data_IF_805481502328
#
_entry.id   IF_805481502328
#
_cell.length_a   1.000
_cell.length_b   1.000
_cell.length_c   1.000
_cell.angle_alpha   90.00
_cell.angle_beta   90.00
_cell.angle_gamma   90.00
#
_symmetry.space_group_name_H-M   'P 1'
#
loop_
_entity.id
_entity.type
_entity.pdbx_description
1 polymer ?
#
# COMPACT_ATOMS: atom_id res chain seq x y z
N UNK A 1 -3.09 44.66 -17.45
CA UNK A 1 -3.47 43.26 -17.43
C UNK A 1 -2.55 42.10 -16.74
N UNK A 2 -2.96 42.04 -15.90
CA UNK A 2 -2.60 40.71 -14.59
C UNK A 2 -3.03 39.30 -15.49
N UNK A 3 -1.85 38.72 -16.01
CA UNK A 3 -1.72 37.40 -16.39
C UNK A 3 -3.40 36.21 -15.68
N UNK A 4 -4.38 36.04 -16.83
CA UNK A 4 -4.99 35.02 -16.53
C UNK A 4 -4.75 34.01 -16.11
N UNK A 5 -3.56 33.64 -16.44
CA UNK A 5 -2.89 32.24 -16.44
C UNK A 5 -2.85 31.64 -14.48
N UNK A 6 -2.09 32.99 -14.10
CA UNK A 6 -2.17 33.02 -12.15
C UNK A 6 -3.39 32.84 -11.48
N UNK A 7 -4.37 33.79 -11.92
CA UNK A 7 -5.39 33.47 -11.50
C UNK A 7 -6.68 31.95 -11.61
N UNK A 8 -6.22 31.66 -12.46
CA UNK A 8 -6.75 30.35 -12.60
C UNK A 8 -5.62 28.85 -11.87
N UNK A 9 -4.58 29.30 -11.34
CA UNK A 9 -3.75 28.54 -10.57
C UNK A 9 -4.71 28.55 -8.97
N UNK A 10 -4.51 30.17 -8.81
CA UNK A 10 -4.81 29.95 -7.70
C UNK A 10 -6.12 29.55 -7.28
N UNK A 11 -7.19 29.68 -7.99
CA UNK A 11 -8.63 29.11 -8.05
C UNK A 11 -8.37 27.59 -7.90
N UNK A 12 -7.67 26.58 -8.71
CA UNK A 12 -7.11 25.35 -8.26
C UNK A 12 -6.84 25.17 -7.07
N UNK A 13 -5.69 25.86 -6.59
CA UNK A 13 -4.52 25.92 -5.17
C UNK A 13 -5.85 25.72 -4.16
N UNK A 14 -7.10 26.75 -4.44
CA UNK A 14 -7.86 27.43 -3.51
C UNK A 14 -8.98 26.05 -3.33
N UNK A 15 -9.58 25.14 -4.51
CA UNK A 15 -10.67 24.28 -4.50
C UNK A 15 -9.91 23.12 -3.86
N UNK A 16 -8.62 22.87 -4.29
CA UNK A 16 -7.49 21.37 -3.93
C UNK A 16 -8.00 21.83 -2.15
N UNK A 17 -7.95 23.11 -1.33
CA UNK A 17 -7.77 23.01 -0.09
C UNK A 17 -9.30 22.92 0.75
N UNK A 18 -10.42 23.48 -0.20
CA UNK A 18 -11.78 23.42 0.25
C UNK A 18 -12.07 22.20 -0.33
N UNK A 19 -11.87 21.49 -1.49
CA UNK A 19 -12.06 19.80 -1.14
C UNK A 19 -11.99 19.06 -0.15
N UNK A 20 -10.64 19.28 0.39
CA UNK A 20 -9.69 18.44 1.46
C UNK A 20 -10.00 18.63 2.84
N UNK A 21 -11.19 20.02 2.93
CA UNK A 21 -11.53 20.83 3.61
C UNK A 21 -12.71 20.04 4.24
N UNK A 22 -13.63 19.97 3.66
CA UNK A 22 -14.56 19.76 3.31
C UNK A 22 -14.94 17.71 3.67
N UNK A 23 -14.02 17.12 2.87
CA UNK A 23 -13.40 15.77 3.25
C UNK A 23 -13.27 15.35 4.89
N UNK A 24 -11.96 16.19 5.27
CA UNK A 24 -11.67 16.36 6.69
C UNK A 24 -13.26 16.37 8.06
N UNK A 25 -14.18 17.37 7.38
CA UNK A 25 -15.29 17.69 8.50
C UNK A 25 -16.19 16.20 8.12
N UNK A 26 -16.78 16.37 6.95
CA UNK A 26 -17.30 14.42 6.72
C UNK A 26 -16.38 13.29 7.65
N UNK A 27 -15.26 13.38 7.09
CA UNK A 27 -14.79 12.23 8.23
C UNK A 27 -14.64 12.70 9.54
N UNK A 28 -14.68 13.58 10.29
CA UNK A 28 -14.82 14.13 11.71
C UNK A 28 -16.59 13.91 12.12
N UNK A 29 -17.20 14.60 11.52
CA UNK A 29 -18.80 14.06 11.58
C UNK A 29 -19.33 12.83 11.50
N UNK A 30 -18.65 11.77 10.98
CA UNK A 30 -19.01 10.54 11.16
C UNK A 30 -18.86 9.79 12.87
N UNK A 31 -18.40 10.47 13.54
CA UNK A 31 -17.94 9.88 15.08
C UNK A 31 -18.81 10.08 16.02
N UNK A 32 -20.23 10.19 15.60
CA UNK A 32 -21.51 9.74 16.48
C UNK A 32 -22.68 9.29 16.25
N UNK A 33 -22.87 8.05 16.31
CA UNK A 33 -24.11 7.67 16.84
C UNK A 33 -23.70 5.74 17.07
N UNK A 34 -24.30 5.52 18.10
CA UNK A 34 -24.78 3.88 18.14
C UNK A 34 -25.86 3.64 18.50
N UNK A 35 -26.35 3.14 17.85
CA UNK A 35 -27.52 1.94 18.05
C UNK A 35 -27.47 0.36 16.52
N UNK A 36 -27.55 -0.82 17.56
CA UNK A 36 -27.51 -2.19 16.98
C UNK A 36 -27.75 -2.19 15.71
N UNK A 37 -27.08 -2.31 14.66
CA UNK A 37 -27.69 -2.11 13.25
C UNK A 37 -26.46 -3.25 12.42
N UNK A 38 -26.34 -4.47 11.80
CA UNK A 38 -25.14 -4.84 10.88
C UNK A 38 -24.15 -3.90 10.70
N UNK A 39 -23.01 -4.50 11.08
CA UNK A 39 -21.73 -3.41 11.05
C UNK A 39 -21.96 -3.30 9.09
N UNK A 40 -21.91 -2.07 8.82
CA UNK A 40 -21.71 -1.53 6.99
C UNK A 40 -20.11 -2.12 7.56
N UNK A 41 -19.83 -3.02 6.45
CA UNK A 41 -18.87 -3.34 5.95
C UNK A 41 -17.10 -2.50 6.39
N UNK A 42 -16.14 -2.70 6.58
CA UNK A 42 -15.19 -1.93 6.86
C UNK A 42 -14.73 -1.50 5.00
N UNK A 43 -15.41 -1.97 4.07
CA UNK A 43 -15.09 -2.00 2.70
C UNK A 43 -16.30 -0.67 2.30
N UNK A 44 -17.32 -0.70 2.90
CA UNK A 44 -18.03 0.15 2.41
C UNK A 44 -17.55 1.81 2.02
N UNK A 45 -16.31 2.42 2.58
CA UNK A 45 -15.61 3.61 1.89
C UNK A 45 -15.10 3.26 0.34
N UNK A 46 -14.58 1.23 0.03
CA UNK A 46 -14.44 1.44 -1.84
C UNK A 46 -15.33 2.18 -2.32
N UNK A 47 -16.81 2.17 -2.14
CA UNK A 47 -17.94 2.65 -3.15
C UNK A 47 -17.65 4.46 -3.62
N UNK A 48 -17.14 4.61 -2.67
CA UNK A 48 -16.17 6.44 -3.19
C UNK A 48 -15.53 6.83 -4.12
N UNK A 49 -14.82 5.61 -5.01
CA UNK A 49 -14.63 5.61 -5.95
C UNK A 49 -15.12 4.73 -6.97
N UNK A 50 -14.58 5.54 -8.17
CA UNK A 50 -15.11 5.43 -9.56
C UNK A 50 -14.36 3.94 -9.99
N UNK A 51 -13.00 4.37 -10.06
CA UNK A 51 -12.15 2.94 -10.61
C UNK A 51 -11.23 2.57 -9.09
N UNK A 52 -11.06 1.30 -9.39
CA UNK A 52 -10.18 0.65 -8.47
C UNK A 52 -9.24 -0.20 -9.13
N UNK A 53 -8.35 -0.42 -8.64
CA UNK A 53 -6.86 -1.21 -8.64
C UNK A 53 -7.20 -2.62 -8.87
N UNK A 54 -7.24 -2.96 -10.05
CA UNK A 54 -7.47 -4.74 -10.30
C UNK A 54 -6.10 -5.49 -9.45
N UNK A 55 -4.75 -4.71 -9.09
CA UNK A 55 -3.98 -5.14 -8.29
C UNK A 55 -3.18 -4.18 -7.73
N UNK A 56 -3.35 -4.48 -6.15
CA UNK A 56 -2.08 -3.70 -5.52
C UNK A 56 -0.62 -4.46 -4.74
N UNK A 57 0.24 -3.83 -5.53
CA UNK A 57 1.61 -3.90 -5.09
C UNK A 57 2.22 -3.43 -3.77
N UNK A 58 2.74 -4.52 -2.92
CA UNK A 58 3.77 -3.92 -1.91
C UNK A 58 5.15 -3.81 -2.19
N UNK A 59 6.24 -2.78 -1.35
CA UNK A 59 6.92 -3.36 -1.12
C UNK A 59 7.24 -4.36 -0.18
N UNK A 60 8.08 -4.17 0.57
CA UNK A 60 8.29 -5.53 1.95
C UNK A 60 9.31 -4.31 3.26
N UNK A 61 9.99 -4.04 2.73
CA UNK A 61 10.83 -3.34 3.93
C UNK A 61 10.30 -1.46 4.18
N UNK A 62 10.41 -1.44 5.85
CA UNK A 62 9.66 -0.01 5.60
C UNK A 62 7.84 0.01 4.83
N UNK A 63 7.56 -0.79 3.98
CA UNK A 63 6.46 -0.52 3.36
C UNK A 63 4.95 -1.47 5.13
N UNK A 64 5.78 -2.97 4.87
CA UNK A 64 5.04 -3.24 5.87
C UNK A 64 5.59 -4.24 7.14
N UNK A 65 6.82 -3.34 7.49
CA UNK A 65 7.38 -3.75 8.58
C UNK A 65 8.81 -2.54 8.77
N UNK A 66 9.12 -2.17 10.04
CA UNK A 66 9.69 -0.82 10.04
C UNK A 66 11.38 -1.38 9.96
N UNK A 67 11.94 -2.48 9.08
CA UNK A 67 13.06 -2.81 8.78
C UNK A 67 13.32 -3.01 7.23
N UNK A 68 14.76 -3.26 7.56
CA UNK A 68 15.39 -3.78 6.19
C UNK A 68 15.44 -4.65 6.73
N UNK A 69 15.21 -6.10 5.91
CA UNK A 69 15.35 -7.23 6.42
C UNK A 69 16.87 -7.94 6.24
N UNK A 70 17.49 -7.36 5.47
CA UNK A 70 18.53 -7.87 4.96
C UNK A 70 19.81 -7.16 5.85
N UNK A 71 19.03 -6.13 6.70
CA UNK A 71 20.39 -4.94 7.40
C UNK A 71 20.35 -4.96 8.91
N UNK A 72 18.83 -5.03 9.41
CA UNK A 72 18.28 -4.69 11.09
C UNK A 72 18.08 -5.91 11.59
N UNK A 73 18.09 -6.89 10.88
CA UNK A 73 17.46 -8.21 11.54
C UNK A 73 18.42 -9.61 11.15
N UNK A 74 19.14 -9.76 12.76
CA UNK A 74 20.22 -10.82 13.15
C UNK A 74 19.13 -12.03 12.46
N UNK A 75 19.67 -12.53 11.07
CA UNK A 75 19.11 -14.16 10.92
C UNK A 75 19.65 -14.93 11.69
N UNK A 76 19.03 -16.12 11.68
CA UNK A 76 17.42 -16.68 11.65
C UNK A 76 16.60 -15.96 12.41
N UNK A 77 15.59 -15.66 11.72
CA UNK A 77 14.23 -15.15 11.95
C UNK A 77 13.26 -17.10 13.22
N UNK A 78 12.57 -16.30 14.04
CA UNK A 78 12.10 -17.64 14.53
C UNK A 78 11.00 -17.23 15.25
N UNK A 79 9.87 -17.95 15.09
CA UNK A 79 8.68 -17.91 15.83
C UNK A 79 9.14 -18.92 17.01
N UNK A 80 8.26 -18.36 18.35
CA UNK A 80 8.50 -18.89 19.36
C UNK A 80 6.48 -19.55 19.38
N UNK A 81 6.44 -21.10 20.77
CA UNK A 81 5.32 -21.68 20.82
C UNK A 81 4.23 -20.38 21.27
N UNK A 82 4.43 -18.93 21.90
CA UNK A 82 3.87 -18.19 22.43
C UNK A 82 3.44 -17.36 20.63
N UNK A 83 4.13 -17.74 19.69
CA UNK A 83 3.53 -17.03 18.63
C UNK A 83 4.10 -15.66 18.41
N UNK A 84 5.34 -15.27 19.32
CA UNK A 84 6.43 -14.16 18.96
C UNK A 84 7.31 -14.44 18.15
N UNK A 85 7.57 -13.58 17.19
CA UNK A 85 8.63 -13.78 16.12
C UNK A 85 9.69 -13.04 16.47
N UNK A 86 10.59 -13.46 16.80
CA UNK A 86 12.50 -12.81 16.44
C UNK A 86 13.01 -13.35 16.24
N UNK A 87 14.40 -12.45 16.26
CA UNK A 87 15.66 -12.59 15.47
C UNK A 87 16.68 -13.87 16.34
N UNK A 88 17.83 -13.74 15.68
CA UNK A 88 18.97 -14.87 16.64
C UNK A 88 19.03 -14.54 17.59
N UNK A 89 19.05 -13.00 18.33
CA UNK A 89 19.41 -12.49 19.51
C UNK A 89 18.09 -12.36 20.44
N UNK A 90 16.85 -12.56 20.02
CA UNK A 90 15.83 -12.42 20.78
C UNK A 90 14.63 -11.28 20.85
N UNK A 91 15.48 -10.52 19.60
CA UNK A 91 14.45 -9.10 19.06
C UNK A 91 13.30 -9.47 18.70
N UNK A 92 12.45 -8.93 19.65
CA UNK A 92 11.55 -9.01 18.95
C UNK A 92 10.70 -8.15 17.62
N UNK A 93 10.41 -8.63 16.70
CA UNK A 93 10.25 -8.31 15.45
C UNK A 93 8.78 -8.16 15.32
N UNK A 94 8.29 -7.07 14.70
CA UNK A 94 6.57 -6.90 14.49
C UNK A 94 6.11 -6.29 12.75
N UNK A 95 5.13 -5.87 12.63
CA UNK A 95 4.70 -5.06 11.27
C UNK A 95 4.26 -4.58 12.17
N UNK A 96 3.81 -3.61 10.62
CA UNK A 96 3.01 -2.24 11.38
C UNK A 96 1.23 -2.41 11.29
N UNK A 97 1.13 -1.62 12.46
CA UNK A 97 -0.64 -2.61 13.27
C UNK A 97 -1.60 -3.02 12.65
N UNK A 98 -1.71 -1.78 11.39
CA UNK A 98 -2.94 -2.29 10.41
C UNK A 98 -2.50 -2.39 9.28
N UNK A 99 -1.40 -3.05 8.59
CA UNK A 99 -0.96 -3.69 7.48
C UNK A 99 -2.25 -4.96 7.33
N UNK A 100 -2.16 -5.99 8.21
CA UNK A 100 -3.02 -6.81 8.43
C UNK A 100 -4.53 -6.85 7.85
N UNK A 101 -4.86 -5.89 8.27
CA UNK A 101 -6.51 -4.91 8.03
C UNK A 101 -6.35 -4.42 6.78
N UNK A 102 -5.30 -3.81 6.31
CA UNK A 102 -4.93 -3.61 4.72
C UNK A 102 -5.06 -4.61 4.09
N UNK A 103 -4.23 -5.72 4.26
CA UNK A 103 -4.06 -6.70 3.71
C UNK A 103 -5.33 -8.00 2.98
N UNK A 104 -6.55 -7.90 4.28
CA UNK A 104 -7.67 -8.76 4.62
C UNK A 104 -8.82 -7.43 3.62
N UNK A 105 -8.74 -6.15 3.83
CA UNK A 105 -9.61 -5.36 3.09
C UNK A 105 -9.42 -5.70 1.62
N UNK A 106 -8.39 -5.57 1.05
CA UNK A 106 -7.98 -5.96 -0.06
C UNK A 106 -8.58 -7.25 -0.61
N UNK A 107 -7.86 -8.07 0.39
CA UNK A 107 -8.76 -9.80 -0.18
C UNK A 107 -9.96 -9.94 -0.33
N UNK A 108 -10.72 -9.57 0.44
CA UNK A 108 -12.24 -9.63 0.58
C UNK A 108 -12.94 -9.30 -0.44
N UNK A 109 -12.48 -7.92 -0.98
CA UNK A 109 -12.99 -6.99 -1.75
C UNK A 109 -12.64 -7.35 -3.46
N UNK A 110 -12.35 -8.69 -3.58
CA UNK A 110 -11.35 -9.24 -4.70
C UNK A 110 -10.24 -8.64 -5.48
N UNK A 111 -9.85 -7.70 -4.87
CA UNK A 111 -8.26 -7.11 -5.61
C UNK A 111 -6.97 -7.72 -5.15
N UNK A 112 -6.42 -8.02 -6.28
CA UNK A 112 -5.11 -8.76 -6.51
C UNK A 112 -4.12 -8.01 -5.46
N UNK A 113 -3.26 -8.84 -4.69
CA UNK A 113 -1.91 -8.19 -3.70
C UNK A 113 -0.74 -9.26 -4.54
N UNK A 114 0.35 -8.53 -4.76
CA UNK A 114 1.35 -8.99 -4.95
C UNK A 114 2.28 -7.81 -4.18
N UNK A 115 3.64 -8.79 -3.71
CA UNK A 115 4.80 -8.18 -3.41
C UNK A 115 6.04 -8.05 -4.28
N UNK A 116 6.76 -7.27 -4.21
CA UNK A 116 7.91 -6.37 -5.19
C UNK A 116 8.96 -6.44 -3.95
N UNK A 117 9.95 -7.09 -4.18
CA UNK A 117 10.97 -6.63 -2.87
C UNK A 117 12.78 -6.88 -3.12
N UNK A 118 13.35 -5.82 -3.47
CA UNK A 118 14.39 -6.08 -3.87
C UNK A 118 15.71 -6.66 -2.35
N UNK A 119 15.14 -7.16 -1.62
CA UNK A 119 16.08 -7.64 -0.26
C UNK A 119 17.43 -8.49 -1.21
N UNK A 120 18.30 -8.17 -0.12
CA UNK A 120 19.40 -8.96 -0.40
C UNK A 120 19.00 -10.68 0.52
N UNK A 121 18.23 -10.53 1.16
CA UNK A 121 17.63 -11.91 2.08
C UNK A 121 16.23 -12.16 1.82
N UNK A 122 15.82 -12.63 0.39
CA UNK A 122 14.65 -13.42 -0.44
C UNK A 122 14.27 -14.29 1.20
N UNK A 123 15.08 -15.95 1.50
CA UNK A 123 14.45 -16.56 2.50
C UNK A 123 13.99 -16.02 3.60
N UNK A 124 14.63 -15.13 4.21
CA UNK A 124 14.25 -14.31 5.58
C UNK A 124 12.74 -13.18 5.57
N UNK A 125 12.90 -12.91 4.32
CA UNK A 125 11.17 -11.85 3.86
C UNK A 125 10.25 -13.13 3.38
N UNK A 126 9.95 -14.20 2.96
CA UNK A 126 9.69 -15.23 2.79
C UNK A 126 8.81 -15.73 4.03
N UNK A 127 10.54 -15.66 5.69
CA UNK A 127 9.87 -16.25 6.86
C UNK A 127 8.83 -14.81 7.41
N UNK A 128 9.32 -13.85 7.00
CA UNK A 128 8.41 -12.76 7.54
C UNK A 128 6.99 -12.96 7.60
N UNK A 129 6.69 -12.75 6.16
CA UNK A 129 5.63 -12.92 5.67
C UNK A 129 4.82 -14.60 5.96
N UNK A 130 5.36 -15.51 6.25
CA UNK A 130 4.77 -16.55 6.77
C UNK A 130 4.34 -16.49 8.34
N UNK A 131 5.95 -16.06 9.24
CA UNK A 131 5.41 -16.04 10.56
C UNK A 131 4.35 -15.32 11.25
N UNK A 132 4.51 -13.96 10.43
CA UNK A 132 3.01 -12.97 11.10
C UNK A 132 2.10 -13.37 10.19
N UNK A 133 1.63 -14.53 9.75
CA UNK A 133 0.51 -15.14 9.02
C UNK A 133 -0.11 -13.97 7.67
N UNK A 134 0.55 -13.10 6.95
CA UNK A 134 0.16 -12.21 6.17
C UNK A 134 0.63 -12.92 4.51
N UNK A 135 1.46 -14.30 4.67
CA UNK A 135 1.72 -14.32 3.41
C UNK A 135 0.54 -15.34 2.56
N UNK A 136 -0.56 -15.40 3.05
CA UNK A 136 -1.79 -16.00 2.57
C UNK A 136 -2.62 -14.91 1.94
N UNK A 137 -2.40 -13.55 2.10
CA UNK A 137 -3.16 -12.95 1.40
C UNK A 137 -2.60 -12.41 -0.05
N UNK A 138 -0.90 -12.65 -0.52
CA UNK A 138 -0.28 -12.11 -1.74
C UNK A 138 -0.54 -13.36 -2.61
N UNK A 139 -1.03 -13.21 -3.86
CA UNK A 139 -1.21 -13.56 -5.14
C UNK A 139 -0.09 -14.13 -5.71
N UNK A 140 0.90 -13.02 -5.58
CA UNK A 140 2.30 -12.95 -6.51
C UNK A 140 3.21 -12.45 -5.86
N UNK A 141 4.23 -13.26 -5.78
CA UNK A 141 5.88 -12.77 -4.42
C UNK A 141 7.24 -12.98 -5.87
N UNK A 142 7.41 -11.46 -5.95
CA UNK A 142 8.57 -11.17 -6.47
C UNK A 142 9.49 -10.57 -5.78
N UNK A 143 10.61 -11.36 -4.75
CA UNK A 143 10.95 -11.17 -3.84
C UNK A 143 12.66 -11.45 -4.15
N UNK A 144 13.31 -10.54 -4.63
CA UNK A 144 14.78 -10.67 -4.83
C UNK A 144 15.76 -9.91 -5.13
N UNK A 145 16.78 -9.66 -5.41
CA UNK A 145 17.72 -8.68 -5.76
C UNK A 145 17.72 -7.93 -6.98
N UNK A 146 17.58 -7.09 -7.45
CA UNK A 146 17.48 -6.67 -8.76
C UNK A 146 16.75 -5.37 -9.07
N UNK A 147 16.65 -5.03 -10.14
CA UNK A 147 15.55 -3.70 -10.83
C UNK A 147 13.86 -4.15 -10.48
N UNK A 148 13.46 -3.11 -9.90
CA UNK A 148 12.07 -3.30 -10.04
C UNK A 148 11.17 -3.19 -11.02
N UNK A 149 11.43 -3.01 -11.88
CA UNK A 149 11.39 -3.37 -13.45
C UNK A 149 10.77 -4.86 -13.61
N UNK A 150 11.99 -5.41 -13.54
CA UNK A 150 11.91 -7.06 -13.79
C UNK A 150 10.58 -7.72 -12.77
N UNK A 151 10.69 -7.09 -11.70
CA UNK A 151 9.56 -7.67 -10.40
C UNK A 151 8.23 -7.08 -10.97
N UNK A 152 8.23 -5.90 -12.17
CA UNK A 152 6.56 -6.09 -12.08
C UNK A 152 6.31 -6.70 -13.57
N UNK A 153 7.55 -6.85 -14.41
CA UNK A 153 7.20 -7.95 -15.87
C UNK A 153 6.85 -8.73 -15.23
N UNK A 154 7.21 -9.77 -14.33
CA UNK A 154 7.34 -10.95 -14.02
C UNK A 154 5.29 -10.87 -13.41
N UNK A 155 5.69 -9.85 -12.62
CA UNK A 155 4.20 -9.72 -11.52
C UNK A 155 2.78 -9.22 -12.91
N UNK A 156 3.20 -8.36 -14.12
CA UNK A 156 2.30 -8.54 -15.17
C UNK A 156 1.95 -9.64 -15.71
N UNK A 157 3.36 -10.57 -16.27
CA UNK A 157 3.12 -12.22 -16.72
C UNK A 157 2.07 -12.64 -16.13
N UNK A 158 2.29 -12.62 -14.77
CA UNK A 158 1.71 -13.74 -14.48
C UNK A 158 -0.03 -13.53 -13.68
N UNK A 159 -0.37 -12.33 -13.54
CA UNK A 159 -1.20 -11.73 -12.86
C UNK A 159 -2.18 -11.56 -14.00
N UNK A 160 -1.79 -11.34 -15.41
CA UNK A 160 -2.51 -10.94 -16.23
C UNK A 160 -2.86 -9.45 -16.34
N UNK A 161 -2.68 -8.64 -15.44
CA UNK A 161 -2.98 -7.40 -15.44
C UNK A 161 -2.42 -6.24 -16.10
N UNK A 162 -2.98 -5.23 -16.71
CA UNK A 162 -1.76 -4.48 -17.62
C UNK A 162 -1.54 -3.21 -16.36
N UNK A 163 -0.40 -2.94 -16.42
CA UNK A 163 0.59 -1.74 -15.52
C UNK A 163 -0.60 -0.04 -15.11
N UNK A 164 -1.57 0.09 -16.15
CA UNK A 164 -2.22 1.13 -15.90
C UNK A 164 -3.31 0.72 -14.94
N UNK A 165 -3.75 -0.98 -14.14
CA UNK A 165 -4.41 -1.07 -13.16
C UNK A 165 -4.43 -1.39 -12.39
N UNK A 166 -2.95 -1.01 -12.36
CA UNK A 166 -2.28 -1.17 -11.17
C UNK A 166 -1.82 -0.10 -10.03
N UNK A 167 -2.10 -0.24 -8.44
CA UNK A 167 -1.45 0.63 -7.53
C UNK A 167 -0.51 -0.05 -6.84
N UNK A 168 0.81 0.99 -6.74
CA UNK A 168 2.23 0.36 -5.98
C UNK A 168 2.42 1.22 -5.25
N UNK A 169 2.73 0.75 -3.90
CA UNK A 169 3.35 1.10 -2.61
C UNK A 169 4.30 1.08 -2.11
N UNK A 170 5.22 1.61 -2.07
CA UNK A 170 6.91 1.54 -1.72
C UNK A 170 7.44 2.83 -1.04
N UNK A 171 8.34 3.06 0.11
CA UNK A 171 8.82 3.78 0.68
C UNK A 171 10.09 4.75 -0.23
N UNK A 172 10.96 3.80 -0.93
CA UNK A 172 11.95 4.26 -1.83
C UNK A 172 11.91 5.11 -2.82
N UNK A 173 11.85 6.49 -3.03
CA UNK A 173 11.38 7.13 -4.34
C UNK A 173 12.46 6.84 -5.46
N UNK A 174 13.11 5.83 -5.23
CA UNK A 174 13.81 5.46 -7.02
C UNK A 174 13.03 4.46 -7.06
N UNK A 175 12.37 3.39 -6.57
CA UNK A 175 11.28 2.59 -6.90
C UNK A 175 10.54 3.36 -7.76
N UNK A 176 9.44 4.33 -6.64
CA UNK A 176 8.29 5.14 -7.53
C UNK A 176 8.59 5.57 -8.50
N UNK A 177 10.06 6.53 -8.88
CA UNK A 177 10.12 7.22 -10.47
C UNK A 177 10.64 6.04 -11.68
N UNK A 178 11.11 5.14 -11.23
CA UNK A 178 11.34 3.57 -12.44
C UNK A 178 9.79 3.24 -12.58
N UNK A 179 8.96 2.99 -11.32
CA UNK A 179 7.94 2.21 -11.87
C UNK A 179 6.52 2.80 -12.33
N UNK A 180 6.94 4.23 -11.66
CA UNK A 180 5.40 4.78 -12.88
C UNK A 180 5.89 5.49 -14.32
N UNK A 181 6.72 5.13 -15.07
CA UNK A 181 7.60 5.12 -16.22
C UNK A 181 6.68 3.74 -17.39
N UNK A 182 6.45 2.91 -15.93
CA UNK A 182 5.58 1.66 -16.61
C UNK A 182 4.19 2.05 -16.85
N UNK A 183 3.67 3.47 -16.53
CA UNK A 183 2.00 3.62 -16.31
C UNK A 183 2.09 2.93 -15.56
N UNK A 184 2.67 2.34 -14.31
CA UNK A 184 1.88 2.03 -12.96
C UNK A 184 1.34 3.12 -11.93
N UNK A 185 0.07 3.47 -11.32
CA UNK A 185 0.26 4.56 -10.21
C UNK A 185 0.75 3.83 -9.03
N UNK A 186 1.86 5.24 -8.72
CA UNK A 186 2.78 5.32 -7.56
C UNK A 186 2.45 5.92 -6.30
N UNK A 187 2.09 5.24 -5.02
CA UNK A 187 1.96 5.77 -4.00
C UNK A 187 3.02 5.41 -3.14
N UNK A 188 4.13 7.06 -3.56
CA UNK A 188 5.08 7.46 -2.12
C UNK A 188 4.90 7.41 -0.31
N UNK A 189 5.50 6.52 -0.01
CA UNK A 189 5.12 5.76 1.43
C UNK A 189 5.62 6.69 2.35
N UNK A 190 5.16 7.96 3.30
CA UNK A 190 6.37 8.73 3.91
C UNK A 190 5.12 8.10 5.47
N UNK A 191 5.86 7.07 5.86
CA UNK A 191 5.83 6.71 7.43
C UNK A 191 5.24 5.20 7.15
N UNK A 192 3.93 4.46 8.05
CA UNK A 192 3.55 3.34 8.09
C UNK A 192 2.39 2.58 7.46
N UNK A 193 2.24 1.79 6.37
CA UNK A 193 1.26 1.15 5.90
C UNK A 193 0.28 1.05 6.80
N UNK A 194 -1.09 1.63 6.34
CA UNK A 194 -2.37 1.67 7.17
C UNK A 194 -3.89 2.28 6.35
N UNK A 195 -4.80 1.70 6.78
CA UNK A 195 -6.16 1.97 6.11
C UNK A 195 -5.91 3.61 5.84
N UNK A 196 -5.81 4.55 5.92
CA UNK A 196 -5.37 5.78 6.06
C UNK A 196 -4.63 5.80 4.94
N UNK A 197 -3.48 5.49 5.17
CA UNK A 197 -2.68 5.18 3.35
C UNK A 197 -3.13 4.64 2.58
N UNK A 198 -3.78 3.38 2.54
CA UNK A 198 -4.41 2.83 1.45
C UNK A 198 -5.70 3.83 1.26
N UNK A 199 -6.61 3.89 1.54
CA UNK A 199 -7.56 5.15 1.28
C UNK A 199 -7.19 6.27 0.26
N UNK A 200 -6.10 7.10 0.84
CA UNK A 200 -5.05 7.87 0.11
C UNK A 200 -4.31 7.62 -0.98
N UNK A 201 -3.72 6.16 -1.13
CA UNK A 201 -3.47 5.53 -2.68
C UNK A 201 -4.09 5.18 -3.42
N UNK A 202 -5.65 4.96 -3.39
CA UNK A 202 -6.87 4.78 -3.99
C UNK A 202 -7.11 5.53 -4.70
N UNK A 203 -7.87 7.09 -3.90
CA UNK A 203 -8.09 8.14 -4.52
C UNK A 203 -7.02 8.98 -5.08
N UNK A 204 -6.20 8.66 -5.03
CA UNK A 204 -5.00 8.68 -6.25
C UNK A 204 -4.94 8.29 -7.61
N UNK A 205 -5.31 6.97 -7.42
CA UNK A 205 -5.49 5.82 -8.66
C UNK A 205 -6.67 6.28 -8.94
N UNK A 206 -7.99 6.94 -8.55
CA UNK A 206 -9.38 7.25 -9.18
C UNK A 206 -9.33 8.10 -9.63
N UNK A 207 -8.51 9.30 -8.74
CA UNK A 207 -8.01 10.16 -9.89
C UNK A 207 -7.40 10.47 -11.17
N UNK A 208 -6.49 9.55 -10.91
CA UNK A 208 -5.74 9.55 -12.15
C UNK A 208 -6.15 8.70 -12.94
N UNK A 209 -7.24 7.78 -13.06
CA UNK A 209 -7.88 6.79 -14.40
C UNK A 209 -9.08 7.34 -14.30
N UNK A 210 -9.50 8.30 -13.62
CA UNK A 210 -10.59 9.18 -13.72
C UNK A 210 -10.98 10.37 -15.40
N UNK A 211 -9.33 10.99 -14.79
CA UNK A 211 -8.66 11.57 -15.78
C UNK A 211 -7.96 11.39 -17.22
N UNK A 212 -8.14 10.37 -17.74
CA UNK A 212 -8.04 9.79 -18.95
C UNK A 212 -9.06 9.46 -19.39
#
# INVERSE_FOLDING_TARGET
MLNVSLQLSLLNLLNLSFNNLLFVVALMASQRKGSSESTPSDSEFLKQFHRLPKLVVFDLDYTLWPYWVDTHIDLPIKKTSDGTVCDRRGTKLKIYAETKKVLETLKENKILIAAASRTQEPPAARDMLKYFDIDKYFDFKEIYPGEKTAHFQRIKKDSNVQYEDMLFFDDENRNIVTISKLNVVCFYLRGEMSMRILKEGLALFDQKRTNK
#
